data_IF_638897632616
#
_entry.id   IF_638897632616
#
_cell.length_a   1.000
_cell.length_b   1.000
_cell.length_c   1.000
_cell.angle_alpha   90.00
_cell.angle_beta   90.00
_cell.angle_gamma   90.00
#
_symmetry.space_group_name_H-M   'P 1'
#
loop_
_entity.id
_entity.type
_entity.pdbx_description
1 polymer ?
#
# COMPACT_ATOMS: atom_id res chain seq x y z
N UNK A 1 -12.14 19.14 -6.43
CA UNK A 1 -10.58 18.38 -6.55
C UNK A 1 -10.13 17.01 -5.58
N UNK A 2 -10.16 16.38 -6.29
CA UNK A 2 -9.85 15.28 -5.45
C UNK A 2 -7.92 14.94 -4.86
N UNK A 3 -7.99 15.54 -3.42
CA UNK A 3 -6.96 15.67 -2.94
C UNK A 3 -6.13 14.09 -2.70
N UNK A 4 -5.06 13.75 -3.50
CA UNK A 4 -3.91 12.75 -3.53
C UNK A 4 -3.59 12.40 -1.95
N UNK A 5 -4.71 11.20 -1.86
CA UNK A 5 -3.84 10.40 -0.11
C UNK A 5 -2.53 10.23 -0.25
N UNK A 6 -1.48 10.87 1.07
CA UNK A 6 -0.37 10.76 0.78
C UNK A 6 -0.01 10.19 2.41
N UNK A 7 1.37 8.70 2.41
CA UNK A 7 1.72 8.08 3.62
C UNK A 7 1.56 9.57 4.57
N UNK A 8 2.30 10.77 4.37
CA UNK A 8 2.28 11.46 5.44
C UNK A 8 0.45 12.04 6.26
N UNK A 9 0.06 12.15 5.10
CA UNK A 9 -1.55 12.24 5.49
C UNK A 9 -1.98 11.30 6.61
N UNK A 10 -1.86 10.30 6.13
CA UNK A 10 -2.09 8.83 7.74
C UNK A 10 -1.61 9.05 8.36
N UNK A 11 0.07 9.50 8.20
CA UNK A 11 0.54 9.78 9.74
C UNK A 11 0.40 10.80 10.44
N UNK A 12 -0.46 11.94 9.54
CA UNK A 12 -0.87 13.01 10.54
C UNK A 12 -2.42 13.17 11.10
N UNK A 13 -3.27 12.13 10.09
CA UNK A 13 -4.10 11.75 10.71
C UNK A 13 -3.98 10.83 12.65
N UNK A 14 -3.35 9.79 12.19
CA UNK A 14 -3.01 8.97 13.34
C UNK A 14 -1.90 9.14 14.55
N UNK A 15 -0.96 10.73 14.28
CA UNK A 15 -0.95 11.68 14.91
C UNK A 15 -1.86 11.94 15.90
N UNK A 16 -3.10 12.73 15.65
CA UNK A 16 -3.68 13.63 15.85
C UNK A 16 -4.68 12.84 16.75
N UNK A 17 -5.50 11.48 15.99
CA UNK A 17 -6.44 10.32 16.75
C UNK A 17 -5.85 9.57 17.64
N UNK A 18 -4.27 9.40 17.60
CA UNK A 18 -3.80 8.30 18.80
C UNK A 18 -3.20 8.84 19.68
N UNK A 19 -2.78 10.17 19.30
CA UNK A 19 -2.12 11.17 19.83
C UNK A 19 -0.58 10.90 20.22
N UNK A 20 -0.10 9.76 19.31
CA UNK A 20 1.78 9.46 19.05
C UNK A 20 2.39 10.47 18.40
N UNK A 21 3.58 10.32 18.82
CA UNK A 21 4.08 11.33 18.22
C UNK A 21 4.48 11.46 16.30
N UNK A 22 4.61 12.78 15.94
CA UNK A 22 5.28 12.09 14.23
C UNK A 22 5.75 11.26 13.48
N UNK A 23 6.92 11.28 14.36
CA UNK A 23 7.95 10.28 14.01
C UNK A 23 7.28 8.40 14.12
N UNK A 24 6.57 8.33 15.85
CA UNK A 24 6.27 7.04 15.39
C UNK A 24 4.92 7.37 14.48
N UNK A 25 4.17 8.09 14.27
CA UNK A 25 3.07 7.45 13.62
C UNK A 25 3.49 7.32 11.88
N UNK A 26 4.89 7.89 11.34
CA UNK A 26 5.04 7.62 10.24
C UNK A 26 5.96 5.75 10.77
N UNK A 27 6.63 5.95 11.32
CA UNK A 27 7.15 4.75 11.45
C UNK A 27 6.05 3.04 11.49
N UNK A 28 4.68 3.85 12.15
CA UNK A 28 3.80 2.86 12.58
C UNK A 28 3.05 2.16 10.79
N UNK A 29 2.98 3.69 10.10
CA UNK A 29 2.42 3.52 8.55
C UNK A 29 3.66 2.97 7.78
N UNK A 30 4.85 3.15 7.70
CA UNK A 30 6.07 2.42 6.99
C UNK A 30 5.79 0.67 7.09
N UNK A 31 5.95 0.36 8.75
CA UNK A 31 5.89 -1.07 9.79
C UNK A 31 4.52 -1.83 8.99
N UNK A 32 3.31 -1.14 8.88
CA UNK A 32 2.52 -1.46 8.12
C UNK A 32 1.93 -2.05 6.74
N UNK A 33 2.84 -1.10 5.73
CA UNK A 33 2.87 -1.38 4.31
C UNK A 33 4.10 -2.20 4.06
N UNK A 34 5.07 -2.49 5.02
CA UNK A 34 6.26 -3.46 4.97
C UNK A 34 5.95 -4.53 5.17
N UNK A 35 4.71 -4.79 6.00
CA UNK A 35 3.92 -6.06 6.63
C UNK A 35 3.23 -6.72 5.29
N UNK A 36 2.37 -5.51 4.97
CA UNK A 36 1.73 -5.89 3.57
C UNK A 36 2.43 -6.34 2.48
N UNK A 37 3.57 -6.31 2.45
CA UNK A 37 4.12 -6.22 1.35
C UNK A 37 5.04 -7.74 1.72
N UNK A 38 5.49 -8.04 3.05
CA UNK A 38 5.83 -9.25 3.21
C UNK A 38 5.31 -10.34 2.99
N UNK A 39 3.92 -10.11 3.25
CA UNK A 39 2.61 -11.45 3.36
C UNK A 39 2.24 -11.39 2.00
N UNK A 40 2.10 -10.40 1.15
CA UNK A 40 1.68 -10.34 -0.47
C UNK A 40 3.35 -11.14 -1.30
N UNK A 41 4.39 -11.19 -0.81
CA UNK A 41 5.74 -11.70 -1.21
C UNK A 41 5.59 -13.13 -0.64
N UNK A 42 5.15 -14.05 0.50
CA UNK A 42 4.96 -15.31 1.11
C UNK A 42 4.14 -15.73 0.20
N UNK A 43 2.59 -15.23 0.47
CA UNK A 43 1.47 -16.21 0.80
C UNK A 43 0.72 -15.70 -0.96
N UNK A 44 1.16 -14.66 -1.39
CA UNK A 44 0.68 -14.18 -2.78
C UNK A 44 -0.94 -14.10 -2.53
N UNK A 45 -1.43 -13.92 -1.43
CA UNK A 45 -2.54 -13.41 -1.22
C UNK A 45 -2.79 -13.03 0.69
N UNK A 46 -3.16 -11.70 0.97
CA UNK A 46 -3.29 -10.57 1.72
C UNK A 46 -4.86 -10.40 2.01
N UNK A 47 -5.54 -11.21 3.33
CA UNK A 47 -6.82 -10.58 3.35
C UNK A 47 -6.83 -9.67 4.52
N UNK A 48 -7.97 -8.83 4.40
CA UNK A 48 -7.63 -7.28 5.42
C UNK A 48 -9.21 -7.28 5.56
N UNK A 49 -9.82 -7.58 6.90
CA UNK A 49 -11.30 -8.35 6.79
C UNK A 49 -11.58 -6.63 6.98
N UNK A 50 -13.39 -6.17 6.38
CA UNK A 50 -14.09 -5.04 6.29
C UNK A 50 -12.81 -3.94 4.95
N UNK A 51 -12.06 -4.37 4.50
CA UNK A 51 -11.34 -3.49 3.72
C UNK A 51 -11.02 -3.93 2.03
N UNK A 52 -10.74 -4.71 2.37
CA UNK A 52 -10.43 -5.70 0.73
C UNK A 52 -9.58 -7.23 0.98
N UNK A 53 -8.75 -7.91 -0.01
CA UNK A 53 -7.81 -8.57 -0.38
C UNK A 53 -7.18 -8.54 -1.44
N UNK A 54 -5.96 -8.59 -1.34
CA UNK A 54 -4.64 -8.01 -1.96
C UNK A 54 -4.21 -9.61 -2.72
N UNK A 55 -4.14 -10.24 -3.97
CA UNK A 55 -3.70 -11.25 -4.44
C UNK A 55 -2.58 -10.86 -5.51
N UNK A 56 -1.14 -11.34 -5.76
CA UNK A 56 -0.25 -11.36 -6.46
C UNK A 56 -0.67 -12.44 -7.86
N UNK A 57 -0.77 -12.50 -9.10
CA UNK A 57 -1.34 -13.16 -10.09
C UNK A 57 0.29 -13.06 -11.02
N UNK A 58 0.73 -14.19 -10.95
CA UNK A 58 1.60 -14.77 -12.09
C UNK A 58 0.89 -14.57 -13.55
N UNK A 59 0.99 -13.48 -14.46
CA UNK A 59 0.77 -13.21 -15.85
C UNK A 59 1.72 -13.77 -16.96
N UNK A 60 0.79 -14.61 -18.06
CA UNK A 60 1.76 -15.02 -18.70
C UNK A 60 2.56 -13.65 -20.23
N UNK A 61 3.64 -14.17 -20.44
CA UNK A 61 3.84 -12.80 -21.50
C UNK A 61 3.05 -12.82 -22.62
N UNK A 62 3.25 -11.74 -23.32
CA UNK A 62 2.61 -11.39 -24.40
C UNK A 62 3.36 -10.32 -25.32
N UNK A 63 3.02 -10.38 -26.28
CA UNK A 63 3.93 -9.20 -27.38
C UNK A 63 3.38 -7.74 -27.05
N UNK A 64 4.93 -7.62 -26.23
CA UNK A 64 4.35 -5.60 -26.04
C UNK A 64 4.14 -4.77 -27.01
N UNK A 65 3.67 -3.41 -27.14
CA UNK A 65 3.83 -2.33 -28.52
C UNK A 65 4.29 -1.53 -27.32
N UNK A 66 4.62 -0.45 -28.69
CA UNK A 66 5.13 1.00 -28.22
C UNK A 66 4.05 1.78 -28.23
N UNK A 67 3.14 2.35 -27.74
CA UNK A 67 1.92 3.16 -27.57
C UNK A 67 2.40 4.08 -28.46
N UNK A 68 3.44 4.68 -28.38
CA UNK A 68 4.40 6.21 -29.48
C UNK A 68 4.22 5.91 -31.35
N UNK A 69 4.40 4.74 -31.22
CA UNK A 69 5.02 4.15 -32.54
C UNK A 69 3.87 3.28 -33.42
N UNK A 70 3.24 2.55 -32.50
CA UNK A 70 1.89 1.10 -32.82
C UNK A 70 0.57 1.52 -33.32
#
# INVERSE_FOLDING_TARGET
MTETLTKSKIAEVINRDIGLSREDAASIVGEILDEMINALAKDRILKISSFGTFKSYKKKARIGRNPKTA
#
